data_IF_554148887365
#
_entry.id   IF_554148887365
#
_cell.length_a   1.000
_cell.length_b   1.000
_cell.length_c   1.000
_cell.angle_alpha   90.00
_cell.angle_beta   90.00
_cell.angle_gamma   90.00
#
_symmetry.space_group_name_H-M   'P 1'
#
loop_
_entity.id
_entity.type
_entity.pdbx_description
1 polymer ?
#
# COMPACT_ATOMS: atom_id res chain seq x y z
N UNK A 1 24.31 14.61 -16.17
CA UNK A 1 24.80 13.82 -15.62
C UNK A 1 24.15 13.76 -13.70
N UNK A 2 24.81 14.84 -13.14
CA UNK A 2 23.71 15.20 -11.81
C UNK A 2 22.45 15.38 -11.65
N UNK A 3 21.65 16.39 -12.76
CA UNK A 3 20.20 17.13 -12.85
C UNK A 3 19.76 15.52 -13.13
N UNK A 4 20.13 14.34 -13.90
CA UNK A 4 20.01 13.14 -14.35
C UNK A 4 19.43 12.42 -13.14
N UNK A 5 20.90 11.93 -12.64
CA UNK A 5 21.14 11.45 -11.27
C UNK A 5 20.05 12.09 -10.25
N UNK A 6 19.74 13.48 -9.45
CA UNK A 6 18.92 14.24 -8.96
C UNK A 6 17.44 13.78 -9.27
N UNK A 7 16.63 13.78 -10.69
CA UNK A 7 15.23 13.52 -11.03
C UNK A 7 15.01 11.93 -11.06
N UNK A 8 16.09 10.70 -11.61
CA UNK A 8 15.98 9.65 -11.07
C UNK A 8 15.55 9.21 -9.39
N UNK A 9 16.46 9.59 -8.87
CA UNK A 9 16.35 9.68 -7.21
C UNK A 9 14.64 10.22 -6.64
N UNK A 10 14.45 11.65 -7.29
CA UNK A 10 13.18 11.81 -7.11
C UNK A 10 11.96 11.13 -7.64
N UNK A 11 12.15 10.92 -9.08
CA UNK A 11 11.11 9.94 -9.65
C UNK A 11 11.06 8.91 -9.00
N UNK A 12 12.19 7.78 -8.87
CA UNK A 12 11.78 6.47 -7.71
C UNK A 12 11.64 6.58 -6.67
N UNK A 13 11.43 7.46 -5.89
CA UNK A 13 11.02 7.85 -4.52
C UNK A 13 9.48 8.77 -4.79
N UNK A 14 8.80 8.83 -5.73
CA UNK A 14 7.71 9.34 -5.76
C UNK A 14 6.99 8.22 -6.59
N UNK A 15 8.10 6.93 -7.34
CA UNK A 15 7.22 6.22 -8.31
C UNK A 15 7.05 5.03 -7.73
N UNK A 16 7.20 4.63 -6.65
CA UNK A 16 7.09 3.28 -5.74
C UNK A 16 5.17 3.35 -5.77
N UNK A 17 4.61 3.70 -6.00
CA UNK A 17 3.08 3.33 -5.85
C UNK A 17 2.47 3.28 -4.48
N UNK A 18 3.10 3.44 -3.79
CA UNK A 18 2.89 2.35 -2.31
C UNK A 18 1.55 3.63 -1.43
N UNK A 19 1.07 5.14 -1.86
CA UNK A 19 0.44 5.73 -1.62
C UNK A 19 -1.03 5.42 -2.52
N UNK A 20 -0.63 5.07 -3.65
CA UNK A 20 -1.80 4.87 -4.61
C UNK A 20 -2.51 3.31 -3.81
N UNK A 21 -1.63 2.58 -3.74
CA UNK A 21 -1.57 1.21 -3.60
C UNK A 21 -2.34 0.83 -2.11
N UNK A 22 -2.26 1.77 -1.25
CA UNK A 22 -2.94 2.33 0.03
C UNK A 22 -4.34 2.60 -0.07
N UNK A 23 -4.36 3.66 -1.18
CA UNK A 23 -5.75 4.17 -1.77
C UNK A 23 -6.69 2.40 -2.32
N UNK A 24 -5.73 2.29 -3.04
CA UNK A 24 -6.55 0.86 -3.37
C UNK A 24 -7.10 -0.41 -2.40
N UNK A 25 -5.78 -0.54 -1.30
CA UNK A 25 -6.23 -1.32 -0.20
C UNK A 25 -7.34 -0.70 0.53
N UNK A 26 -7.60 0.66 0.82
CA UNK A 26 -8.66 1.27 1.92
C UNK A 26 -10.11 0.78 0.59
N UNK A 27 -10.04 1.29 -0.75
CA UNK A 27 -10.94 0.67 -1.45
C UNK A 27 -11.59 -0.66 -1.26
N UNK A 28 -10.53 -1.54 -1.46
CA UNK A 28 -11.08 -2.94 -1.33
C UNK A 28 -11.58 -3.64 0.27
N UNK A 29 -10.91 -2.88 0.97
CA UNK A 29 -12.00 -2.77 2.36
C UNK A 29 -13.27 -2.28 2.66
N UNK A 30 -13.29 -1.17 1.99
CA UNK A 30 -14.46 -0.89 1.80
C UNK A 30 -15.96 -1.97 1.03
N UNK A 31 -14.77 -1.97 0.20
CA UNK A 31 -16.24 -3.13 -0.99
C UNK A 31 -16.12 -4.52 0.06
N UNK A 32 -15.15 -5.01 0.86
CA UNK A 32 -15.42 -6.32 2.05
C UNK A 32 -16.03 -6.04 2.76
N UNK A 33 -16.48 -4.58 3.29
CA UNK A 33 -17.42 -4.37 3.83
C UNK A 33 -18.50 -4.87 3.49
N UNK A 34 -19.07 -4.42 2.96
CA UNK A 34 -20.05 -4.39 1.45
C UNK A 34 -20.80 -5.49 1.27
N UNK A 35 -19.91 -5.78 0.70
CA UNK A 35 -19.86 -7.45 0.02
C UNK A 35 -20.24 -8.49 0.79
N UNK A 36 -20.97 -10.06 1.00
CA UNK A 36 -21.15 -11.16 0.84
C UNK A 36 -20.09 -12.37 0.85
N UNK A 37 -19.96 -12.62 1.42
CA UNK A 37 -19.28 -14.27 1.60
C UNK A 37 -20.15 -15.30 1.44
N UNK A 38 -19.79 -16.87 0.63
CA UNK A 38 -21.12 -17.76 0.35
C UNK A 38 -21.91 -18.04 1.60
N UNK A 39 -21.40 -18.01 3.05
CA UNK A 39 -22.11 -18.07 3.66
C UNK A 39 -23.05 -16.82 4.05
N UNK A 40 -23.24 -15.92 3.63
CA UNK A 40 -23.64 -14.56 3.57
C UNK A 40 -23.18 -13.65 4.62
N UNK A 41 -21.99 -13.96 5.66
CA UNK A 41 -21.42 -13.31 6.18
C UNK A 41 -20.40 -11.88 5.19
N UNK A 42 -20.11 -10.77 5.88
CA UNK A 42 -19.39 -9.94 5.17
C UNK A 42 -18.07 -10.26 4.75
N UNK A 43 -17.46 -10.14 3.78
CA UNK A 43 -16.31 -10.08 3.46
C UNK A 43 -15.15 -10.34 4.00
N UNK A 44 -15.15 -8.58 4.88
CA UNK A 44 -14.35 -8.59 5.93
C UNK A 44 -14.11 -9.56 6.93
N UNK A 45 -15.24 -9.89 7.62
CA UNK A 45 -15.61 -11.21 8.55
C UNK A 45 -14.28 -12.50 8.21
N UNK A 46 -14.29 -12.52 6.89
CA UNK A 46 -13.46 -13.93 6.36
C UNK A 46 -12.18 -13.75 7.16
N UNK A 47 -11.66 -15.19 8.14
CA UNK A 47 -10.24 -15.27 8.29
C UNK A 47 -9.02 -14.85 7.41
N UNK A 48 -9.68 -15.82 6.13
CA UNK A 48 -8.59 -16.12 4.82
C UNK A 48 -8.83 -14.18 4.43
N UNK A 49 -9.59 -13.89 4.15
CA UNK A 49 -9.25 -12.36 3.95
C UNK A 49 -8.86 -11.64 4.55
N UNK A 50 -9.23 -11.83 5.90
CA UNK A 50 -8.56 -10.35 6.70
C UNK A 50 -6.72 -10.69 6.14
N UNK A 51 -6.62 -12.11 6.91
CA UNK A 51 -5.11 -12.55 6.51
C UNK A 51 -4.18 -12.08 5.42
N UNK A 52 -5.40 -12.05 4.31
CA UNK A 52 -4.69 -11.56 3.12
C UNK A 52 -4.25 -10.05 2.86
N UNK A 53 -5.44 -9.19 3.52
CA UNK A 53 -5.39 -7.93 3.34
C UNK A 53 -4.44 -7.65 4.47
N UNK A 54 -4.59 -7.38 5.76
CA UNK A 54 -3.74 -7.80 6.88
C UNK A 54 -1.86 -7.50 5.96
N UNK A 55 -1.46 -9.36 5.25
CA UNK A 55 -0.37 -8.71 5.20
C UNK A 55 -0.33 -8.57 4.11
N UNK A 56 -0.97 -7.20 2.41
CA UNK A 56 -0.83 -6.39 2.30
C UNK A 56 -0.71 -4.86 2.97
N UNK A 57 -1.23 -4.37 4.07
CA UNK A 57 -1.33 -3.56 4.50
C UNK A 57 0.29 -3.22 5.55
N UNK A 58 0.99 -4.52 5.70
CA UNK A 58 1.89 -4.48 6.00
C UNK A 58 3.22 -4.53 5.64
N UNK A 59 3.08 -4.83 4.12
CA UNK A 59 4.09 -4.70 3.19
C UNK A 59 3.71 -3.43 3.01
N UNK A 60 2.64 -2.89 2.71
CA UNK A 60 2.60 -1.28 2.20
C UNK A 60 3.04 -0.41 3.50
N UNK A 61 3.56 -0.52 4.52
CA UNK A 61 3.90 0.56 5.78
C UNK A 61 5.49 0.01 5.70
N UNK A 62 5.81 -1.06 5.52
CA UNK A 62 7.27 -1.25 5.21
C UNK A 62 7.81 -0.72 3.68
N UNK A 63 7.33 -0.47 3.03
CA UNK A 63 7.41 0.29 2.22
C UNK A 63 7.48 1.50 1.81
N UNK A 64 6.18 2.31 2.87
CA UNK A 64 6.36 3.67 2.66
C UNK A 64 7.46 4.19 3.99
N UNK A 65 7.40 3.17 5.34
CA UNK A 65 8.99 3.53 5.63
C UNK A 65 10.33 3.62 5.15
N UNK A 66 10.61 2.76 4.35
CA UNK A 66 11.56 2.42 3.23
C UNK A 66 11.85 3.79 2.76
N UNK A 67 10.32 4.46 1.50
CA UNK A 67 10.46 5.69 1.02
C UNK A 67 10.87 6.93 1.71
N UNK A 68 10.32 7.05 2.87
CA UNK A 68 10.51 8.25 4.40
C UNK A 68 12.08 8.45 4.71
N UNK A 69 13.01 6.97 5.00
CA UNK A 69 14.32 6.77 5.13
C UNK A 69 15.21 7.37 4.27
N UNK A 70 14.46 6.92 2.72
CA UNK A 70 15.17 7.21 1.70
C UNK A 70 15.42 9.17 1.48
N UNK A 71 13.88 9.45 1.67
CA UNK A 71 13.75 10.80 1.93
C UNK A 71 14.69 11.44 2.84
N UNK A 72 14.51 11.25 4.07
CA UNK A 72 14.97 11.67 5.51
C UNK A 72 16.82 11.73 4.81
N UNK A 73 16.92 10.82 4.22
CA UNK A 73 18.91 10.52 4.27
C UNK A 73 19.11 11.33 2.76
N UNK A 74 17.79 11.74 2.20
CA UNK A 74 18.23 12.82 0.76
C UNK A 74 18.30 14.65 0.87
N UNK A 75 17.83 14.55 2.14
CA UNK A 75 17.35 16.03 3.10
C UNK A 75 18.81 16.29 3.55
#
# INVERSE_FOLDING_TARGET
>A
WTYAKYLLVHERTSIGGVSESKKKAAHIRAIAQAERNADGKALIDDPAFQRKLAGIEVKLTSLEYMNLRILADAA
#
